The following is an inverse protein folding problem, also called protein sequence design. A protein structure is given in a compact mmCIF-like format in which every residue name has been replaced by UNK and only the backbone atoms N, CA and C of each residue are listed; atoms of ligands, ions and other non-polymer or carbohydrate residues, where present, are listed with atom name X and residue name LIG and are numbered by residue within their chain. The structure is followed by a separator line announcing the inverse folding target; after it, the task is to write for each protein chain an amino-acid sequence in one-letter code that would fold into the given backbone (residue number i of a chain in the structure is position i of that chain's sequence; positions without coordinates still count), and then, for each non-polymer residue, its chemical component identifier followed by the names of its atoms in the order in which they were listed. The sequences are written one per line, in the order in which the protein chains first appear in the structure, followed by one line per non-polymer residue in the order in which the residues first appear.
data_IF_523573968509
#
_entry.id   IF_523573968509
#
_cell.length_a   1.000
_cell.length_b   1.000
_cell.length_c   1.000
_cell.angle_alpha   90.00
_cell.angle_beta   90.00
_cell.angle_gamma   90.00
#
_symmetry.space_group_name_H-M   'P 1'
#
loop_
_entity.id
_entity.type
_entity.pdbx_description
1 polymer ?
#
# COMPACT_ATOMS: atom_id res chain seq x y z
N UNK A 1 27.80 -3.80 31.40
CA UNK A 1 26.52 -3.59 31.17
C UNK A 1 25.19 -3.54 31.80
N UNK A 2 25.63 -2.59 32.90
CA UNK A 2 24.48 -1.75 33.78
C UNK A 2 24.05 -0.83 32.69
N UNK A 3 24.57 0.40 32.03
CA UNK A 3 24.21 1.30 31.25
C UNK A 3 23.68 0.87 29.91
N UNK A 4 23.74 0.22 29.18
CA UNK A 4 22.99 -0.55 27.76
C UNK A 4 21.09 -0.76 28.83
N UNK A 5 21.59 -1.70 29.57
CA UNK A 5 20.21 -1.98 30.43
C UNK A 5 19.20 -0.68 31.11
N UNK A 6 19.94 0.37 31.68
CA UNK A 6 19.23 1.32 32.04
C UNK A 6 19.00 2.38 30.46
N UNK A 7 19.53 2.53 29.61
CA UNK A 7 18.97 3.22 28.61
C UNK A 7 17.84 2.31 27.65
N UNK A 8 18.21 1.14 27.86
CA UNK A 8 16.69 0.46 27.26
C UNK A 8 15.36 0.52 28.41
N UNK A 9 15.80 0.64 29.07
CA UNK A 9 14.68 0.75 30.02
C UNK A 9 13.91 1.81 30.11
N UNK A 10 14.59 3.16 30.33
CA UNK A 10 14.34 4.24 29.73
C UNK A 10 13.30 4.12 28.24
N UNK A 11 13.91 4.03 27.37
CA UNK A 11 13.49 3.63 26.31
C UNK A 11 11.91 3.57 26.20
N UNK A 12 11.63 1.88 27.01
CA UNK A 12 10.72 1.35 26.89
C UNK A 12 9.89 2.12 27.90
N UNK A 13 10.07 2.79 29.12
CA UNK A 13 9.27 3.87 29.59
C UNK A 13 8.62 4.75 29.13
N UNK A 14 9.04 5.19 28.07
CA UNK A 14 9.06 6.22 27.13
C UNK A 14 7.90 5.69 26.46
N UNK A 15 8.24 4.69 25.66
CA UNK A 15 7.58 4.25 24.90
C UNK A 15 6.02 3.76 25.53
N UNK A 16 5.79 3.08 26.45
CA UNK A 16 4.66 2.72 27.08
C UNK A 16 4.11 3.81 27.76
N UNK A 17 4.68 5.27 27.79
CA UNK A 17 3.78 6.43 27.96
C UNK A 17 3.20 6.97 27.13
N UNK A 18 4.31 7.10 26.11
CA UNK A 18 3.65 7.50 24.53
C UNK A 18 2.03 6.62 23.79
N UNK A 19 2.70 5.00 24.15
CA UNK A 19 1.06 4.30 24.01
C UNK A 19 0.34 4.44 24.69
N UNK A 20 0.23 4.33 25.94
CA UNK A 20 -0.58 4.84 26.98
C UNK A 20 -1.35 6.25 26.60
N UNK A 21 -1.02 6.58 26.52
CA UNK A 21 -1.34 8.31 25.81
C UNK A 21 -2.13 8.80 24.60
N UNK A 22 -1.17 7.32 23.45
CA UNK A 22 -1.83 7.17 22.34
C UNK A 22 -3.56 6.45 22.35
N UNK A 23 -3.36 5.47 23.43
CA UNK A 23 -4.96 4.69 23.25
C UNK A 23 -5.25 5.13 23.55
N UNK A 24 -5.41 6.06 24.58
CA UNK A 24 -6.22 7.51 25.05
C UNK A 24 -7.02 7.87 24.35
N UNK A 25 -6.11 8.71 23.39
CA UNK A 25 -6.77 9.56 22.79
C UNK A 25 -6.92 9.18 21.58
N UNK A 26 -6.89 7.64 20.95
CA UNK A 26 -7.70 7.08 19.98
C UNK A 26 -9.27 6.59 20.48
N UNK A 27 -9.32 5.95 21.64
CA UNK A 27 -9.88 5.58 22.81
C UNK A 27 -11.20 6.74 22.91
N UNK A 28 -10.82 7.52 22.89
CA UNK A 28 -11.88 8.48 23.74
C UNK A 28 -12.24 9.34 22.26
N UNK A 29 -10.99 9.49 21.04
CA UNK A 29 -11.14 10.13 20.12
C UNK A 29 -11.84 9.74 18.64
N UNK A 30 -10.84 8.96 18.16
CA UNK A 30 -11.11 8.70 17.13
C UNK A 30 -12.17 7.31 16.57
N UNK A 31 -12.10 6.03 17.95
CA UNK A 31 -13.17 4.92 17.53
C UNK A 31 -14.57 5.57 17.67
N UNK A 32 -14.83 6.39 18.94
CA UNK A 32 -16.13 6.64 18.94
C UNK A 32 -16.26 7.84 18.01
N UNK A 33 -15.40 8.37 17.42
CA UNK A 33 -16.20 9.21 15.92
C UNK A 33 -15.89 8.34 14.60
N UNK A 34 -15.03 7.60 14.54
CA UNK A 34 -15.67 6.04 13.45
C UNK A 34 -16.86 5.79 13.38
N UNK A 35 -16.88 5.25 14.18
CA UNK A 35 -18.31 4.73 14.60
C UNK A 35 -19.51 5.28 14.47
N UNK A 36 -19.64 6.76 14.63
CA UNK A 36 -20.32 7.80 14.49
C UNK A 36 -20.55 8.16 13.25
N UNK A 37 -19.60 8.58 12.63
CA UNK A 37 -19.55 8.65 11.52
C UNK A 37 -20.25 7.15 10.18
N UNK A 38 -19.59 6.11 10.92
CA UNK A 38 -20.59 4.98 10.03
C UNK A 38 -21.91 4.48 10.25
N UNK A 39 -22.08 4.89 11.81
CA UNK A 39 -23.46 5.12 11.69
C UNK A 39 -24.75 5.96 11.07
N UNK A 40 -23.93 7.32 10.81
CA UNK A 40 -24.86 8.37 10.34
C UNK A 40 -24.63 8.04 8.73
N UNK A 41 -23.41 7.35 8.55
CA UNK A 41 -23.72 7.19 6.61
C UNK A 41 -24.38 6.55 6.09
N UNK A 42 -24.51 5.24 7.10
CA UNK A 42 -25.71 3.89 6.68
C UNK A 42 -26.85 4.11 7.04
N UNK A 43 -27.09 4.99 8.46
CA UNK A 43 -28.68 5.30 8.49
C UNK A 43 -29.27 6.12 7.97
N UNK A 44 -28.73 6.78 6.84
CA UNK A 44 -29.58 8.15 6.20
C UNK A 44 -30.21 7.01 5.02
N UNK A 45 -30.54 8.28 4.32
CA UNK A 45 -31.90 7.54 3.27
C UNK A 45 -30.27 7.37 1.75
N UNK A 46 -29.24 7.89 1.78
CA UNK A 46 -28.59 7.50 1.04
C UNK A 46 -27.30 6.45 1.17
N UNK A 47 -27.35 5.70 1.84
CA UNK A 47 -26.35 4.04 1.96
C UNK A 47 -25.19 4.19 1.16
N UNK A 48 -25.33 4.17 -0.06
CA UNK A 48 -24.41 4.15 -1.04
C UNK A 48 -23.50 5.14 -1.19
N UNK A 49 -23.74 6.51 -0.57
CA UNK A 49 -22.25 7.47 0.12
C UNK A 49 -21.26 6.75 0.56
N UNK A 50 -21.99 5.72 1.67
CA UNK A 50 -20.78 4.90 2.22
C UNK A 50 -19.93 4.71 1.57
N UNK A 51 -19.63 4.16 0.48
CA UNK A 51 -18.92 3.81 -0.58
C UNK A 51 -18.08 4.38 -1.01
N UNK A 52 -17.71 5.61 -1.56
CA UNK A 52 -16.78 6.55 -2.08
C UNK A 52 -16.10 7.27 -0.95
N UNK A 53 -17.29 7.79 0.41
CA UNK A 53 -16.47 8.51 1.55
C UNK A 53 -15.77 7.48 2.02
N UNK A 54 -16.19 6.10 2.52
CA UNK A 54 -15.03 5.09 2.98
C UNK A 54 -13.73 4.93 2.19
N UNK A 55 -13.60 5.45 1.17
CA UNK A 55 -13.02 4.76 -0.01
C UNK A 55 -11.74 5.97 0.49
N UNK A 56 -12.25 7.35 0.49
CA UNK A 56 -11.74 8.44 0.52
C UNK A 56 -11.26 8.26 2.35
N UNK A 57 -11.35 8.14 3.07
CA UNK A 57 -11.55 7.81 4.44
C UNK A 57 -10.08 7.17 4.45
N UNK A 58 -10.07 5.87 3.94
CA UNK A 58 -9.31 4.88 3.44
C UNK A 58 -7.95 5.58 2.93
N UNK A 59 -7.98 6.37 2.05
CA UNK A 59 -6.90 6.92 1.82
C UNK A 59 -6.01 7.54 2.28
N UNK A 60 -6.93 8.43 3.05
CA UNK A 60 -6.10 9.27 3.80
C UNK A 60 -5.69 8.68 5.31
N UNK A 61 -5.96 8.04 5.85
CA UNK A 61 -5.73 7.01 7.26
C UNK A 61 -4.41 6.07 6.55
N UNK A 62 -4.67 5.75 5.42
CA UNK A 62 -3.42 4.83 5.29
C UNK A 62 -1.83 6.12 4.72
N UNK A 63 -2.46 7.44 4.13
CA UNK A 63 -1.46 8.11 3.66
C UNK A 63 -0.82 9.02 5.04
N UNK A 64 -1.69 9.18 6.25
CA UNK A 64 -1.26 9.26 7.69
C UNK A 64 -0.52 8.64 8.43
N UNK A 65 -0.67 7.11 8.28
CA UNK A 65 -0.09 5.90 9.10
C UNK A 65 1.25 5.92 9.16
N UNK A 66 1.62 6.68 10.25
CA UNK A 66 3.43 6.36 10.63
C UNK A 66 3.88 5.56 10.43
N UNK A 67 3.54 3.89 10.14
CA UNK A 67 4.15 3.15 9.78
C UNK A 67 4.19 2.83 8.28
N UNK A 68 3.13 3.23 8.04
CA UNK A 68 3.25 3.16 6.57
C UNK A 68 4.77 4.29 6.08
N UNK A 69 4.53 5.39 7.03
CA UNK A 69 5.78 6.35 6.20
C UNK A 69 7.26 5.58 6.86
N UNK A 70 7.25 5.07 8.01
CA UNK A 70 8.57 3.95 7.75
C UNK A 70 8.85 3.28 6.86
N UNK A 71 7.96 2.44 6.22
CA UNK A 71 7.86 1.77 5.52
C UNK A 71 8.20 2.28 4.13
N UNK A 72 7.98 3.42 3.44
CA UNK A 72 8.70 4.31 2.89
C UNK A 72 10.15 4.17 3.05
N UNK A 73 10.44 5.03 3.93
CA UNK A 73 12.01 5.69 3.97
C UNK A 73 12.91 3.66 3.76
N UNK A 74 12.02 2.99 4.75
CA UNK A 74 12.94 1.62 4.83
C UNK A 74 13.12 0.78 3.11
N UNK A 75 12.05 0.99 2.04
CA UNK A 75 11.92 0.58 1.14
C UNK A 75 13.28 1.79 0.39
N UNK A 76 13.17 2.55 0.40
CA UNK A 76 13.76 3.75 -0.40
C UNK A 76 15.54 3.43 -0.12
N UNK A 77 15.71 3.36 1.03
CA UNK A 77 16.69 2.98 1.72
C UNK A 77 17.59 1.38 0.81
N UNK A 78 16.63 0.66 1.20
CA UNK A 78 17.25 -0.55 0.63
C UNK A 78 16.93 -0.60 -0.48
N UNK A 79 16.47 -0.20 -1.41
CA UNK A 79 16.75 0.01 -3.20
C UNK A 79 17.99 1.17 -3.94
N UNK A 80 18.37 1.83 -2.55
CA UNK A 80 18.99 3.01 -2.98
C UNK A 80 18.61 4.15 -4.29
N UNK A 81 16.59 4.11 -3.93
CA UNK A 81 16.08 4.97 -4.11
C UNK A 81 15.33 4.48 -5.42
N UNK A 82 15.72 3.32 -6.03
CA UNK A 82 15.12 2.80 -7.42
C UNK A 82 13.48 2.49 -7.24
N UNK A 83 13.25 2.41 -6.25
CA UNK A 83 11.89 2.33 -5.59
C UNK A 83 11.62 3.91 -4.81
N UNK A 84 11.00 4.93 -5.38
CA UNK A 84 10.36 5.56 -4.54
C UNK A 84 9.51 5.68 -3.60
N UNK A 85 9.67 5.74 -2.30
CA UNK A 85 8.59 5.97 -1.07
C UNK A 85 7.39 6.69 -1.05
N UNK A 86 7.45 7.81 -2.54
CA UNK A 86 6.29 8.41 -2.77
C UNK A 86 5.48 7.96 -3.27
N UNK A 87 5.60 6.85 -4.50
CA UNK A 87 5.51 6.24 -5.24
C UNK A 87 4.87 4.87 -4.67
N UNK A 88 5.88 4.20 -3.87
CA UNK A 88 4.97 3.25 -3.20
C UNK A 88 4.19 3.21 -2.35
N UNK A 89 3.61 4.60 -1.71
CA UNK A 89 2.50 5.30 -0.56
C UNK A 89 1.67 5.85 -1.52
N UNK A 90 1.70 6.13 -2.63
CA UNK A 90 0.67 6.28 -3.17
C UNK A 90 -0.28 5.13 -3.71
N UNK A 91 0.62 4.06 -4.60
CA UNK A 91 -0.26 3.30 -4.57
C UNK A 91 -0.94 2.74 -3.91
N UNK A 92 0.01 2.45 -2.05
CA UNK A 92 -0.34 1.72 -1.10
C UNK A 92 -2.31 2.20 -0.65
N UNK A 93 -2.02 3.50 -0.95
CA UNK A 93 -3.24 4.45 -0.52
C UNK A 93 -4.34 4.42 -1.51
N UNK A 94 -4.16 4.30 -2.73
CA UNK A 94 -5.13 3.81 -3.71
C UNK A 94 -5.56 3.02 -3.48
N UNK A 95 -4.50 1.82 -3.81
CA UNK A 95 -5.25 0.49 -3.27
C UNK A 95 -6.17 0.33 -1.76
N UNK A 96 -5.72 0.97 -0.98
CA UNK A 96 -6.35 0.98 0.42
C UNK A 96 -8.09 1.49 0.37
N UNK A 97 -8.27 2.06 -0.42
CA UNK A 97 -8.66 3.50 -0.87
C UNK A 97 -10.32 2.22 -1.50
N UNK A 98 -9.72 1.54 -2.50
CA UNK A 98 -10.69 0.83 -3.24
C UNK A 98 -10.98 -0.36 -2.33
N UNK A 99 -10.22 -1.00 -1.57
CA UNK A 99 -10.54 -1.97 -0.24
C UNK A 99 -11.47 -1.68 0.25
N UNK A 100 -11.64 -0.53 1.51
CA UNK A 100 -12.46 -0.11 2.19
C UNK A 100 -13.75 -0.03 1.21
N UNK A 101 -13.70 1.05 -0.11
CA UNK A 101 -14.47 1.14 -0.92
C UNK A 101 -15.62 -0.74 -1.04
N UNK A 102 -14.78 -1.77 -1.45
CA UNK A 102 -15.10 -2.94 -1.53
C UNK A 102 -16.00 -3.23 -0.21
N UNK A 103 -14.78 -3.33 0.87
CA UNK A 103 -15.57 -3.35 2.28
C UNK A 103 -16.95 -2.75 2.39
N UNK A 104 -16.71 -1.31 2.30
CA UNK A 104 -18.14 -0.60 2.41
C UNK A 104 -19.70 -1.56 1.23
N UNK A 105 -19.35 -1.62 0.18
CA UNK A 105 -20.00 -2.45 -0.79
C UNK A 105 -20.24 -3.72 -0.01
N UNK A 106 -19.39 -4.54 0.48
CA UNK A 106 -20.24 -5.20 1.29
C UNK A 106 -20.93 -4.97 2.47
N UNK A 107 -20.51 -4.04 3.30
CA UNK A 107 -21.71 -4.07 4.73
C UNK A 107 -22.90 -3.66 4.12
N UNK A 108 -22.73 -2.83 2.67
CA UNK A 108 -24.43 -2.57 2.27
C UNK A 108 -25.10 -3.83 1.24
N UNK A 109 -24.60 -4.58 1.18
CA UNK A 109 -25.21 -5.60 0.11
C UNK A 109 -25.04 -7.58 0.75
N UNK A 110 -24.44 -7.38 2.05
CA UNK A 110 -24.23 -8.76 2.31
C UNK A 110 -23.61 -9.65 2.02
N UNK A 111 -22.78 -9.22 0.76
CA UNK A 111 -22.13 -10.11 -0.01
C UNK A 111 -21.13 -10.85 0.61
N UNK A 112 -20.69 -11.88 0.51
CA UNK A 112 -19.65 -13.14 1.26
C UNK A 112 -18.64 -12.84 0.82
N UNK A 113 -17.67 -12.16 1.94
CA UNK A 113 -16.57 -12.07 1.75
C UNK A 113 -15.26 -13.18 0.87
N UNK A 114 -15.44 -14.29 0.71
CA UNK A 114 -15.23 -14.89 0.14
C UNK A 114 -15.16 -14.54 -1.60
N UNK A 115 -16.17 -13.74 -1.51
CA UNK A 115 -16.13 -13.41 -3.30
C UNK A 115 -14.99 -12.39 -3.79
N UNK A 116 -14.53 -11.48 -2.55
CA UNK A 116 -13.24 -10.48 -3.08
C UNK A 116 -12.35 -11.17 -2.52
N UNK A 117 -12.06 -12.21 -1.22
CA UNK A 117 -11.00 -12.35 -0.72
C UNK A 117 -9.95 -13.48 -1.38
N UNK A 118 -11.14 -14.60 -1.68
CA UNK A 118 -10.28 -15.42 -3.17
C UNK A 118 -10.07 -15.24 -3.87
N UNK A 119 -10.31 -14.70 -4.64
CA UNK A 119 -9.65 -13.86 -6.36
C UNK A 119 -8.60 -12.81 -5.81
N UNK A 120 -8.67 -11.78 -4.74
CA UNK A 120 -7.48 -10.87 -4.34
C UNK A 120 -6.23 -11.80 -3.73
N UNK A 121 -6.14 -13.18 -2.82
CA UNK A 121 -5.19 -13.56 -2.73
C UNK A 121 -4.68 -14.57 -4.09
N UNK A 122 -5.77 -15.00 -4.94
CA UNK A 122 -5.34 -15.67 -6.31
C UNK A 122 -4.59 -14.78 -6.72
N UNK A 123 -5.14 -13.68 -7.39
CA UNK A 123 -4.62 -12.40 -8.28
C UNK A 123 -2.87 -12.42 -7.37
N UNK A 124 -3.01 -12.59 -6.02
CA UNK A 124 -1.91 -12.19 -5.55
C UNK A 124 -0.46 -13.34 -5.63
N UNK A 125 -0.89 -14.28 -5.49
CA UNK A 125 -0.23 -15.55 -5.67
C UNK A 125 0.34 -15.32 -7.03
N UNK A 126 -1.20 -15.25 -8.09
CA UNK A 126 -0.11 -15.28 -9.97
C UNK A 126 1.17 -14.12 -9.76
N UNK A 127 0.23 -13.05 -9.11
CA UNK A 127 1.54 -11.71 -9.15
C UNK A 127 2.91 -12.23 -8.86
N UNK A 128 2.93 -13.18 -7.95
CA UNK A 128 4.69 -13.79 -7.32
C UNK A 128 5.38 -14.16 -8.48
N UNK A 129 4.92 -14.80 -9.47
CA UNK A 129 5.79 -15.75 -10.38
C UNK A 129 6.12 -14.46 -11.60
N UNK A 130 5.67 -13.15 -11.40
CA UNK A 130 5.95 -12.46 -12.27
C UNK A 130 6.92 -10.98 -12.26
N UNK A 131 6.96 -11.07 -10.67
CA UNK A 131 7.23 -10.23 -9.96
C UNK A 131 8.93 -10.58 -8.81
N UNK A 132 9.74 -9.25 -8.83
CA UNK A 132 11.30 -9.95 -7.90
C UNK A 132 10.53 -10.41 -6.27
N UNK A 133 11.50 -11.05 -5.54
CA UNK A 133 11.87 -11.57 -4.82
C UNK A 133 11.70 -10.28 -3.64
N UNK A 134 11.83 -9.11 -3.73
CA UNK A 134 12.42 -8.44 -3.83
C UNK A 134 10.67 -7.34 -3.29
N UNK A 135 10.13 -7.16 -4.49
CA UNK A 135 8.67 -6.72 -4.57
C UNK A 135 7.77 -7.75 -3.59
N UNK A 136 7.85 -8.82 -3.73
CA UNK A 136 7.45 -10.07 -2.95
C UNK A 136 7.71 -9.75 -1.71
N UNK A 137 8.25 -9.60 -0.81
CA UNK A 137 8.71 -9.20 0.36
C UNK A 137 8.16 -8.00 1.42
N UNK A 138 8.22 -7.12 0.34
CA UNK A 138 8.13 -5.71 0.87
C UNK A 138 6.22 -5.40 0.68
N UNK A 139 5.61 -6.47 -0.41
CA UNK A 139 4.56 -6.41 -0.25
C UNK A 139 3.57 -7.57 0.85
N UNK A 140 4.54 -8.09 1.47
CA UNK A 140 3.91 -9.21 2.43
C UNK A 140 4.35 -8.01 3.89
N UNK A 141 5.71 -8.00 3.79
CA UNK A 141 5.45 -6.75 5.10
C UNK A 141 4.21 -5.43 5.18
N UNK A 142 4.13 -4.93 3.93
CA UNK A 142 3.57 -3.80 3.60
C UNK A 142 2.01 -4.61 4.16
N UNK A 143 1.76 -5.24 4.41
CA UNK A 143 0.06 -5.91 4.68
C UNK A 143 -0.48 -5.79 6.15
N UNK A 144 0.79 -6.20 6.77
CA UNK A 144 0.32 -5.62 8.34
C UNK A 144 0.77 -4.06 8.75
N UNK A 145 1.37 -3.35 7.61
CA UNK A 145 1.23 -2.26 8.18
C UNK A 145 0.13 -1.42 7.75
N UNK A 146 -0.37 -1.94 6.55
CA UNK A 146 -1.41 -1.11 5.72
C UNK A 146 -2.89 -1.50 6.93
N UNK A 147 -2.92 -2.42 7.74
CA UNK A 147 -3.92 -2.69 8.75
C UNK A 147 -3.21 -2.37 10.31
N UNK A 148 -2.18 -0.88 10.24
CA UNK A 148 -1.70 -0.61 11.56
C UNK A 148 -2.86 -0.08 12.14
N UNK A 149 -2.26 0.56 13.46
CA UNK A 149 -3.39 0.71 14.66
C UNK A 149 -4.11 2.03 14.02
N UNK A 150 -3.96 2.92 12.97
CA UNK A 150 -5.13 3.66 12.53
C UNK A 150 -6.36 3.18 11.53
N UNK A 151 -5.77 2.48 10.92
CA UNK A 151 -6.83 1.37 10.42
C UNK A 151 -7.95 0.62 11.45
N UNK A 152 -7.24 0.31 12.16
CA UNK A 152 -7.81 -0.95 13.30
C UNK A 152 -8.50 0.17 14.45
N UNK A 153 -7.99 1.69 14.51
CA UNK A 153 -8.37 2.57 15.49
C UNK A 153 -9.68 3.36 15.03
N UNK A 154 -9.91 3.76 13.81
CA UNK A 154 -11.10 4.04 12.81
C UNK A 154 -11.65 3.49 12.10
N UNK A 155 -11.24 2.90 10.98
CA UNK A 155 -11.57 2.24 9.50
C UNK A 155 -12.64 0.91 10.17
N UNK A 156 -12.04 0.11 11.13
CA UNK A 156 -12.73 -0.76 12.23
C UNK A 156 -14.02 -0.32 12.70
N UNK A 157 -14.00 0.82 13.56
CA UNK A 157 -14.87 1.38 14.41
C UNK A 157 -15.84 2.06 13.38
N UNK A 158 -15.87 2.93 12.17
CA UNK A 158 -16.20 3.04 10.95
C UNK A 158 -16.87 2.19 10.34
N UNK A 159 -16.51 0.88 9.97
CA UNK A 159 -17.57 -0.22 9.40
C UNK A 159 -18.25 -1.05 10.22
N UNK A 160 -17.93 -1.24 11.66
CA UNK A 160 -18.60 -1.68 13.03
C UNK A 160 -19.84 -0.40 13.09
N UNK A 161 -20.17 1.00 13.10
CA UNK A 161 -20.92 1.89 13.14
C UNK A 161 -22.12 1.78 11.92
N UNK A 162 -21.38 1.77 10.74
CA UNK A 162 -21.75 0.89 9.60
C UNK A 162 -22.73 0.06 9.48
N UNK A 163 -22.41 -0.92 10.04
CA UNK A 163 -23.10 -2.63 10.46
C UNK A 163 -23.97 -2.46 10.46
N UNK A 164 -23.76 -1.29 12.49
CA UNK A 164 -25.09 -1.72 13.55
C UNK A 164 -26.37 -0.53 13.12
N UNK A 165 -25.87 0.24 12.01
CA UNK A 165 -27.17 1.02 11.53
C UNK A 165 -27.64 0.02 10.50
N UNK A 166 -27.19 -0.56 9.54
CA UNK A 166 -27.65 -1.24 8.79
C UNK A 166 -28.44 -2.30 9.51
N UNK A 167 -28.06 -2.76 10.63
CA UNK A 167 -28.86 -4.10 11.06
C UNK A 167 -27.94 -5.45 10.66
N UNK A 168 -26.79 -5.26 10.37
CA UNK A 168 -26.07 -6.56 9.95
C UNK A 168 -25.23 -7.07 10.66
N UNK A 169 -24.46 -7.81 10.16
CA UNK A 169 -23.68 -8.77 11.70
C UNK A 169 -22.21 -8.15 11.78
N UNK A 170 -22.17 -7.35 12.60
CA UNK A 170 -20.67 -6.88 13.44
C UNK A 170 -19.14 -7.96 12.78
N UNK A 171 -19.64 -9.34 13.22
CA UNK A 171 -18.48 -9.92 13.29
C UNK A 171 -18.35 -10.49 12.01
N UNK A 172 -18.85 -10.76 10.91
CA UNK A 172 -18.91 -11.08 9.41
C UNK A 172 -18.95 -10.06 8.93
N UNK A 173 -19.46 -8.65 9.00
CA UNK A 173 -19.88 -7.46 7.69
C UNK A 173 -18.67 -6.86 8.35
N UNK A 174 -18.50 -6.29 9.44
CA UNK A 174 -17.45 -5.18 9.87
C UNK A 174 -16.25 -5.75 10.18
N UNK A 175 -15.75 -6.94 10.51
CA UNK A 175 -14.44 -7.49 10.52
C UNK A 175 -13.84 -7.19 9.14
N UNK A 176 -14.78 -7.95 8.26
CA UNK A 176 -14.21 -8.19 6.69
C UNK A 176 -13.14 -6.87 6.09
N UNK A 177 -13.11 -5.38 6.76
CA UNK A 177 -12.66 -4.48 6.21
C UNK A 177 -11.17 -5.02 6.52
N UNK A 178 -10.43 -5.31 7.81
CA UNK A 178 -9.35 -6.00 7.91
C UNK A 178 -8.59 -6.98 7.57
N UNK A 179 -9.34 -8.24 6.55
CA UNK A 179 -9.06 -9.23 5.88
C UNK A 179 -8.36 -8.03 4.66
N UNK A 180 -9.75 -7.17 4.16
CA UNK A 180 -9.23 -6.58 2.57
C UNK A 180 -8.37 -5.64 2.32
N UNK A 181 -8.35 -5.02 3.82
CA UNK A 181 -6.82 -4.04 3.81
C UNK A 181 -6.18 -5.05 4.15
N UNK A 182 -5.76 -5.60 4.98
CA UNK A 182 -4.01 -6.53 4.95
C UNK A 182 -3.74 -7.38 3.43
N UNK A 183 -4.63 -7.79 2.95
CA UNK A 183 -4.44 -8.56 1.61
C UNK A 183 -3.97 -7.34 0.41
N UNK A 184 -4.60 -6.45 0.55
CA UNK A 184 -4.53 -4.95 -0.29
C UNK A 184 -3.34 -5.19 -0.94
N UNK A 185 -2.13 -4.72 -0.04
CA UNK A 185 -0.40 -4.48 -0.26
C UNK A 185 0.09 -5.65 -0.94
N UNK A 186 -0.01 -7.10 -0.95
CA UNK A 186 0.32 -7.91 -1.71
C UNK A 186 -0.39 -7.82 -3.21
N UNK A 187 -1.57 -7.11 -3.79
CA UNK A 187 -2.05 -7.02 -5.04
C UNK A 187 -1.12 -5.93 -5.79
N UNK A 188 -1.54 -4.82 -4.49
CA UNK A 188 -1.03 -3.43 -5.27
C UNK A 188 0.58 -3.15 -5.82
N UNK A 189 1.34 -3.62 -4.81
CA UNK A 189 2.93 -3.42 -4.08
C UNK A 189 3.64 -4.15 -5.83
N UNK A 190 3.03 -5.62 -5.92
CA UNK A 190 3.30 -6.62 -6.79
C UNK A 190 2.78 -6.48 -8.31
N UNK A 191 1.82 -5.43 -8.27
CA UNK A 191 1.84 -4.55 -9.83
C UNK A 191 1.98 -3.62 -9.68
N UNK A 192 2.67 -2.87 -8.92
CA UNK A 192 3.64 -1.90 -8.82
C UNK A 192 5.46 -2.78 -8.98
N UNK A 193 5.55 -3.77 -9.01
CA UNK A 193 6.86 -4.50 -9.38
C UNK A 193 6.74 -5.16 -10.52
N UNK A 194 5.34 -5.02 -11.13
CA UNK A 194 5.39 -5.85 -12.67
C UNK A 194 5.77 -4.23 -13.68
N UNK A 195 4.95 -3.17 -12.99
CA UNK A 195 5.28 -2.03 -14.22
C UNK A 195 6.67 -1.38 -13.94
N UNK A 196 7.33 -1.80 -13.10
CA UNK A 196 9.12 -1.33 -12.53
C UNK A 196 9.55 -2.26 -13.79
N UNK A 197 9.69 -3.49 -13.37
CA UNK A 197 10.23 -4.70 -14.55
C UNK A 197 9.91 -4.50 -15.56
N UNK A 198 8.85 -3.76 -16.36
CA UNK A 198 8.61 -3.88 -17.61
C UNK A 198 9.33 -2.15 -18.18
N UNK A 199 9.21 -1.47 -16.97
CA UNK A 199 9.91 -0.25 -17.70
C UNK A 199 11.35 -0.55 -17.50
N UNK A 200 12.03 -0.81 -17.17
CA UNK A 200 13.74 -1.51 -16.89
C UNK A 200 13.77 -1.73 -18.40
N UNK A 201 12.64 -3.13 -18.38
CA UNK A 201 13.35 -3.60 -20.21
C UNK A 201 12.91 -3.19 -20.99
N UNK A 202 12.23 -2.22 -21.24
CA UNK A 202 12.30 -1.11 -22.20
C UNK A 202 13.23 -0.27 -22.26
N UNK A 203 13.98 0.32 -21.00
CA UNK A 203 14.86 1.10 -20.99
C UNK A 203 15.98 0.46 -21.65
N UNK A 204 16.28 -0.33 -21.43
CA UNK A 204 17.71 -1.37 -21.64
C UNK A 204 17.18 -1.70 -23.22
N UNK A 205 16.23 -2.17 -23.55
CA UNK A 205 15.94 -2.36 -25.43
C UNK A 205 16.28 -0.79 -25.52
N UNK A 206 15.87 0.35 -25.19
CA UNK A 206 16.35 1.68 -26.29
C UNK A 206 17.60 1.83 -26.32
N UNK A 207 18.43 1.61 -24.78
CA UNK A 207 19.76 1.81 -24.96
C UNK A 207 20.18 0.47 -25.53
N UNK A 208 20.38 -0.60 -26.01
CA UNK A 208 20.78 -1.09 -26.94
C UNK A 208 20.12 -1.11 -27.97
N UNK A 209 19.22 -0.75 -28.83
CA UNK A 209 18.73 0.45 -29.69
C UNK A 209 20.07 1.54 -30.56
N UNK A 210 19.96 2.08 -29.75
CA UNK A 210 20.84 3.33 -29.57
C UNK A 210 22.46 3.07 -29.56
N UNK A 211 22.99 2.46 -29.16
CA UNK A 211 24.09 1.93 -29.31
C UNK A 211 24.52 1.01 -30.69
N UNK A 212 23.48 0.38 -30.67
CA UNK A 212 23.24 -0.54 -32.05
C UNK A 212 23.34 0.78 -33.60
N UNK A 213 22.37 1.54 -33.23
CA UNK A 213 22.55 2.93 -34.46
C UNK A 213 23.47 3.60 -34.15
N UNK A 214 24.61 4.26 -33.26
CA UNK A 214 25.26 4.61 -33.15
C UNK A 214 26.86 3.52 -33.72
N UNK A 215 26.85 2.65 -33.93
CA UNK A 215 27.63 1.50 -34.09
C UNK A 215 27.51 1.24 -36.12
N UNK A 216 26.56 1.40 -36.31
CA UNK A 216 26.03 1.34 -37.58
C UNK A 216 26.65 2.62 -38.17
N UNK A 217 26.46 3.87 -37.70
CA UNK A 217 26.87 5.56 -38.64
C UNK A 217 28.29 5.14 -37.94
N UNK A 218 29.26 4.75 -37.36
CA UNK A 218 30.64 5.19 -37.54
C UNK A 218 31.71 4.14 -38.07
N UNK A 219 31.01 3.64 -39.04
CA UNK A 219 31.99 2.85 -40.09
C UNK A 219 31.54 2.70 -41.33
N UNK A 220 31.07 4.05 -41.38
CA UNK A 220 30.54 4.98 -42.68
C UNK A 220 31.62 5.77 -43.19
N UNK A 221 32.32 6.71 -42.34
CA UNK A 221 32.70 7.89 -42.12
C UNK A 221 34.35 7.84 -42.73
N UNK A 222 35.08 6.36 -41.97
CA UNK A 222 36.32 6.44 -41.64
C UNK A 222 36.82 5.90 -43.25
N UNK A 223 36.70 6.02 -44.52
CA UNK A 223 37.46 5.18 -46.16
C UNK A 223 37.74 6.37 -46.44
N UNK A 224 38.75 7.43 -46.33
CA UNK A 224 39.69 8.56 -47.32
C UNK A 224 40.24 8.68 -46.68
N UNK A 225 41.55 7.49 -47.15
CA UNK A 225 42.94 7.38 -47.34
C UNK A 225 43.39 8.52 -48.91
N UNK A 226 43.47 9.44 -48.27
CA UNK A 226 44.30 10.48 -49.41
C UNK A 226 46.22 9.87 -49.07
N UNK A 227 46.12 8.95 -50.72
CA UNK A 227 47.16 8.69 -51.53
C UNK A 227 47.70 9.34 -51.68
N UNK A 228 49.12 8.98 -50.82
CA UNK A 228 50.28 10.36 -51.36
C UNK A 228 51.34 9.33 -52.05
N UNK A 229 50.60 8.93 -52.94
CA UNK A 229 51.48 8.04 -53.51
C UNK A 229 51.70 8.23 -55.52
N UNK A 230 51.81 9.11 -56.00
CA UNK A 230 52.38 9.69 -57.40
C UNK A 230 53.03 10.38 -58.02
N UNK A 231 54.15 11.05 -58.19
CA UNK A 231 55.01 12.30 -59.05
C UNK A 231 54.96 13.47 -58.13
#
# INVERSE_FOLDING_TARGET
PKRPLLKIGSGILYTFIGLVLFLTGVNVGFMPAGNFLGSELAGGDYQWTLIPLGMLLGFFIVAAEPAVSVLKQQVEDITEGHISGKVLGLNLSIGVAISVGLSMLRVVTGISIWYMVLPGYAIALLLTFFVSPLFTAIAFDSGSVASGPLTATFLLPFAVGATQAIGGNVLTDAFGIVAMVAMTPLITIQILGVVYRVKSARISKNVSNVYQENAIIDYSQENTIVDYSQE
#
